data_IF_268322836945
#
_entry.id   IF_268322836945
#
_cell.length_a   1.000
_cell.length_b   1.000
_cell.length_c   1.000
_cell.angle_alpha   90.00
_cell.angle_beta   90.00
_cell.angle_gamma   90.00
#
_symmetry.space_group_name_H-M   'P 1'
#
loop_
_entity.id
_entity.type
_entity.pdbx_description
1 polymer ?
#
# COMPACT_ATOMS: atom_id res chain seq x y z
N UNK A 1 -2.33 -9.99 -6.55
CA UNK A 1 -2.65 -8.73 -6.91
C UNK A 1 -2.53 -8.50 -5.53
N UNK A 2 -1.99 -6.75 -4.64
CA UNK A 2 -2.04 -6.87 -3.94
C UNK A 2 -2.60 -5.46 -3.43
N UNK A 3 -3.39 -5.53 -2.03
CA UNK A 3 -3.79 -4.16 -1.45
C UNK A 3 -2.42 -3.71 -0.47
N UNK A 4 -2.29 -1.97 -0.44
CA UNK A 4 -1.50 -2.02 0.20
C UNK A 4 -1.99 -1.03 1.18
N UNK A 5 -1.26 -1.25 2.83
CA UNK A 5 -1.91 -0.38 4.24
C UNK A 5 -1.11 0.47 3.62
N UNK A 6 -1.63 1.33 4.75
CA UNK A 6 -1.01 3.27 4.40
C UNK A 6 0.48 3.41 5.01
N UNK A 7 1.11 2.39 5.47
CA UNK A 7 2.23 2.54 5.84
C UNK A 7 3.26 2.71 5.21
N UNK A 8 2.73 1.37 4.38
CA UNK A 8 3.47 1.15 2.83
C UNK A 8 3.97 1.79 2.04
N UNK A 9 2.49 2.67 1.56
CA UNK A 9 2.21 3.80 0.54
C UNK A 9 3.19 4.97 0.77
N UNK A 10 3.34 5.26 2.11
CA UNK A 10 4.09 6.57 2.83
C UNK A 10 5.55 5.87 3.12
N UNK A 11 6.17 4.69 3.21
CA UNK A 11 7.51 4.44 2.95
C UNK A 11 7.46 4.25 1.66
N UNK A 12 7.24 3.68 0.86
CA UNK A 12 7.41 3.67 -0.79
C UNK A 12 7.43 5.53 -1.15
N UNK A 13 7.10 6.57 -0.67
CA UNK A 13 7.35 7.86 -1.20
C UNK A 13 8.70 8.34 -0.64
N UNK A 14 9.96 7.44 0.07
CA UNK A 14 10.65 7.42 0.58
C UNK A 14 11.76 7.13 -0.61
N UNK A 15 11.01 6.47 -1.34
CA UNK A 15 12.42 5.34 -2.31
C UNK A 15 13.16 6.66 -2.99
N UNK A 16 12.90 7.90 -3.75
CA UNK A 16 12.96 8.83 -4.34
C UNK A 16 14.43 9.31 -3.59
N UNK A 17 14.53 9.54 -2.13
CA UNK A 17 15.28 9.95 -1.29
C UNK A 17 16.31 8.80 -0.88
N UNK A 18 16.19 7.64 -1.18
CA UNK A 18 16.89 6.40 -1.06
C UNK A 18 16.89 6.03 0.41
N UNK A 19 15.99 6.22 0.96
CA UNK A 19 15.67 6.11 2.48
C UNK A 19 14.61 5.11 2.82
N UNK A 20 14.09 4.29 1.84
CA UNK A 20 13.17 3.56 1.89
C UNK A 20 13.58 2.00 2.43
N UNK A 21 12.98 1.41 3.14
CA UNK A 21 13.50 -0.08 3.76
C UNK A 21 14.05 -1.10 2.49
N UNK A 22 15.00 -1.73 2.71
CA UNK A 22 15.47 -2.24 1.38
C UNK A 22 14.63 -3.73 1.03
N UNK A 23 14.10 -3.95 1.64
CA UNK A 23 13.70 -5.22 1.23
C UNK A 23 12.18 -4.20 0.90
N UNK A 24 11.27 -4.04 1.07
CA UNK A 24 10.24 -3.52 0.46
C UNK A 24 10.47 -2.79 -1.07
N UNK A 25 11.36 -1.63 -1.13
CA UNK A 25 11.99 -1.53 -2.26
C UNK A 25 12.28 -2.63 -3.50
N UNK A 26 13.10 -3.45 -2.98
CA UNK A 26 13.21 -4.90 -3.87
C UNK A 26 11.70 -5.27 -4.16
N UNK A 27 11.26 -5.68 -3.18
CA UNK A 27 9.67 -6.53 -3.36
C UNK A 27 9.02 -5.58 -4.57
N UNK A 28 8.89 -3.90 -4.23
CA UNK A 28 7.95 -3.34 -5.10
C UNK A 28 8.48 -3.16 -6.31
N UNK A 29 10.19 -3.14 -6.03
CA UNK A 29 10.42 -3.10 -7.86
C UNK A 29 10.26 -4.37 -8.45
N UNK A 30 10.26 -5.93 -8.39
CA UNK A 30 9.60 -6.64 -8.43
C UNK A 30 7.90 -7.06 -8.87
N UNK A 31 6.80 -6.19 -8.84
CA UNK A 31 5.23 -6.20 -8.39
C UNK A 31 5.13 -5.47 -9.62
N UNK A 32 4.60 -5.79 -10.27
CA UNK A 32 3.70 -5.06 -11.91
C UNK A 32 3.08 -3.86 -11.03
N UNK A 33 2.86 -2.92 -11.33
CA UNK A 33 2.12 -1.56 -10.84
C UNK A 33 0.51 -2.32 -11.17
N UNK A 34 0.24 -2.70 -11.86
CA UNK A 34 -1.00 -2.99 -12.31
C UNK A 34 -1.69 -3.98 -11.08
N UNK A 35 -0.81 -4.77 -10.47
CA UNK A 35 -0.81 -5.43 -9.56
C UNK A 35 -1.38 -4.94 -8.09
N UNK A 36 -0.56 -3.32 -7.87
CA UNK A 36 -0.57 -2.94 -6.63
C UNK A 36 -2.37 -2.10 -6.17
N UNK A 37 -3.22 -1.98 -5.50
CA UNK A 37 -4.76 -1.87 -4.80
C UNK A 37 -4.05 -0.84 -4.42
N UNK A 38 -5.01 0.21 -3.95
CA UNK A 38 -5.61 1.21 -2.63
C UNK A 38 -6.56 1.11 -2.22
N UNK A 39 -6.74 1.00 -1.19
CA UNK A 39 -8.27 1.44 0.13
C UNK A 39 -8.63 2.64 -0.52
N UNK A 40 -10.15 3.48 -0.42
CA UNK A 40 -10.25 4.20 -0.26
C UNK A 40 -10.26 5.24 1.27
N UNK A 41 -10.00 4.38 1.97
CA UNK A 41 -9.68 4.05 3.52
C UNK A 41 -8.40 4.91 3.89
N UNK A 42 -7.41 3.78 2.94
CA UNK A 42 -5.97 4.63 3.00
C UNK A 42 -5.86 5.41 2.33
N UNK A 43 -6.72 6.18 1.85
CA UNK A 43 -6.32 7.95 0.66
C UNK A 43 -6.53 8.58 2.07
N UNK A 44 -8.28 8.39 2.85
CA UNK A 44 -8.33 8.79 3.77
C UNK A 44 -7.39 9.10 5.02
N UNK A 45 -6.86 8.17 4.88
CA UNK A 45 -5.79 8.34 6.29
C UNK A 45 -4.32 8.95 5.91
N UNK A 46 -3.93 9.38 4.58
CA UNK A 46 -3.24 9.86 3.98
C UNK A 46 -3.63 11.68 3.72
N UNK A 47 -4.71 11.97 3.38
CA UNK A 47 -5.28 13.16 3.74
C UNK A 47 -5.19 13.32 5.12
N UNK A 48 -5.85 12.56 6.34
CA UNK A 48 -5.89 13.05 7.52
C UNK A 48 -4.54 13.10 8.04
N UNK A 49 -3.54 12.68 7.26
CA UNK A 49 -1.89 12.62 7.79
C UNK A 49 -1.51 14.42 7.41
N UNK A 50 -2.11 14.81 6.24
CA UNK A 50 -1.58 16.04 5.97
C UNK A 50 -2.62 16.71 6.37
N UNK A 51 -3.68 16.81 6.93
CA UNK A 51 -4.52 17.82 7.88
C UNK A 51 -4.07 18.09 9.33
N UNK A 52 -3.46 16.64 10.02
CA UNK A 52 -2.65 17.36 10.67
C UNK A 52 -1.48 18.10 10.78
N UNK A 53 -0.88 17.79 9.96
CA UNK A 53 0.50 18.94 9.63
C UNK A 53 -0.20 20.19 9.33
N UNK A 54 -1.56 20.89 8.96
CA UNK A 54 -1.83 21.75 8.90
C UNK A 54 -0.77 22.99 10.27
N UNK A 55 -1.32 22.63 10.82
CA UNK A 55 -1.03 23.30 11.91
C UNK A 55 0.64 23.15 13.05
N UNK A 56 1.27 22.40 12.85
CA UNK A 56 2.58 21.87 13.13
C UNK A 56 3.30 22.29 12.09
N UNK A 57 3.13 22.21 10.89
CA UNK A 57 4.20 22.21 9.67
C UNK A 57 3.27 22.56 8.34
N UNK A 58 2.65 23.33 7.90
CA UNK A 58 2.21 23.91 7.02
C UNK A 58 3.04 23.40 5.25
N UNK A 59 4.41 23.66 5.62
CA UNK A 59 5.01 23.26 4.30
C UNK A 59 4.91 21.77 4.01
N UNK A 60 5.34 20.78 5.02
CA UNK A 60 4.85 19.26 4.80
C UNK A 60 3.55 19.04 5.12
N UNK A 61 2.60 19.68 5.19
CA UNK A 61 1.29 19.58 4.71
C UNK A 61 0.88 20.05 3.41
N UNK A 62 1.15 20.73 2.77
CA UNK A 62 0.80 21.05 1.73
C UNK A 62 1.72 20.18 0.89
N UNK A 63 3.27 19.74 0.56
CA UNK A 63 4.12 19.01 -0.02
C UNK A 63 3.15 17.59 0.29
N UNK A 64 2.76 17.17 1.30
CA UNK A 64 2.10 15.61 1.06
C UNK A 64 0.47 16.09 0.40
N UNK A 65 0.22 16.75 0.74
CA UNK A 65 -1.38 17.11 -0.43
C UNK A 65 -1.20 17.09 -1.67
N UNK A 66 -0.07 17.77 -2.01
CA UNK A 66 0.35 17.94 -3.37
C UNK A 66 0.71 16.53 -4.06
N UNK A 67 1.53 15.99 -3.15
CA UNK A 67 2.30 14.30 -3.46
C UNK A 67 0.96 13.40 -3.62
N UNK A 68 -0.36 13.54 -2.55
CA UNK A 68 -1.05 12.92 -2.96
C UNK A 68 -1.82 12.95 -4.02
N UNK A 69 -2.36 14.04 -4.72
CA UNK A 69 -3.08 14.73 -5.83
C UNK A 69 -2.43 14.49 -7.34
N UNK A 70 -0.74 14.56 -6.76
CA UNK A 70 -0.17 14.75 -8.57
C UNK A 70 0.32 13.42 -8.35
N UNK A 71 0.32 12.29 -7.41
CA UNK A 71 1.40 11.01 -7.45
C UNK A 71 0.65 9.46 -6.92
N UNK A 72 -0.14 9.78 -5.84
CA UNK A 72 -0.99 9.04 -5.99
C UNK A 72 -2.50 8.69 -5.92
N UNK A 73 -3.01 10.05 -6.63
CA UNK A 73 -4.25 9.56 -7.32
C UNK A 73 -3.96 9.04 -8.70
N UNK A 74 -3.43 9.54 -9.68
CA UNK A 74 -2.55 9.01 -11.08
C UNK A 74 -2.27 7.72 -11.01
N UNK A 75 -1.46 7.33 -9.55
CA UNK A 75 -0.73 6.11 -9.63
C UNK A 75 -1.19 4.97 -9.70
N UNK A 76 -2.56 5.20 -8.70
CA UNK A 76 -3.71 3.81 -8.23
C UNK A 76 -4.77 4.58 -8.97
N UNK A 77 -4.94 5.19 -10.23
CA UNK A 77 -6.37 5.48 -10.77
C UNK A 77 -7.04 4.30 -11.61
N UNK A 78 -8.38 4.40 -11.32
CA UNK A 78 -9.08 2.68 -11.51
C UNK A 78 -8.52 1.38 -10.27
N UNK A 79 -7.83 1.54 -9.55
CA UNK A 79 -7.52 0.73 -8.65
C UNK A 79 -7.24 1.55 -6.64
N UNK A 80 -7.94 2.54 -6.54
CA UNK A 80 -8.60 2.64 -5.61
C UNK A 80 -9.84 1.79 -5.21
N UNK A 81 -10.00 0.91 -4.12
CA UNK A 81 -11.15 0.47 -3.64
C UNK A 81 -11.92 0.88 -3.19
N UNK A 82 -13.50 0.99 -3.71
CA UNK A 82 -14.26 1.65 -2.71
C UNK A 82 -14.47 1.03 -1.16
N UNK A 83 -14.89 1.16 0.15
CA UNK A 83 -15.38 0.60 0.74
C UNK A 83 -17.13 0.78 0.58
N UNK A 84 -17.51 0.23 0.35
CA UNK A 84 -18.84 -0.28 -0.18
C UNK A 84 -19.75 -1.10 0.72
N UNK A 85 -21.03 -1.61 0.28
CA UNK A 85 -21.61 -2.65 1.06
C UNK A 85 -21.07 -4.04 1.67
N UNK A 86 -20.83 -4.36 0.29
CA UNK A 86 -20.04 -6.00 0.10
C UNK A 86 -18.75 -5.68 1.55
N UNK A 87 -17.98 -4.99 1.20
CA UNK A 87 -16.40 -4.93 2.30
C UNK A 87 -17.35 -4.43 3.83
N UNK A 88 -18.18 -3.32 3.92
CA UNK A 88 -18.69 -3.62 4.78
C UNK A 88 -19.79 -4.97 5.79
N UNK A 89 -20.48 -5.33 5.02
CA UNK A 89 -20.86 -6.77 5.13
C UNK A 89 -19.78 -7.56 5.64
N UNK A 90 -18.84 -7.39 5.22
CA UNK A 90 -17.48 -8.72 5.38
C UNK A 90 -16.84 -8.36 6.32
N UNK A 91 -16.91 -6.92 6.57
CA UNK A 91 -16.27 -6.47 8.06
C UNK A 91 -17.19 -7.06 9.24
N UNK A 92 -18.31 -6.92 9.17
CA UNK A 92 -19.34 -7.82 9.97
C UNK A 92 -18.71 -9.03 10.50
N UNK A 93 -17.97 -9.60 9.42
CA UNK A 93 -17.73 -10.74 9.95
C UNK A 93 -16.84 -11.38 10.29
N UNK A 94 -15.89 -10.33 10.71
CA UNK A 94 -14.17 -10.21 11.16
C UNK A 94 -14.43 -10.28 12.95
N UNK A 95 -13.74 -10.91 13.18
CA UNK A 95 -13.16 -10.53 14.94
C UNK A 95 -12.42 -10.04 14.77
N UNK A 96 -11.94 -8.97 14.17
CA UNK A 96 -11.63 -7.64 14.06
C UNK A 96 -11.84 -6.62 15.21
N UNK A 97 -11.35 -6.11 16.30
CA UNK A 97 -12.08 -5.05 17.11
C UNK A 97 -11.72 -3.43 16.78
N UNK A 98 -10.59 -3.29 16.31
CA UNK A 98 -10.16 -2.17 15.38
C UNK A 98 -10.54 -2.05 13.91
N UNK A 99 -11.75 -0.97 13.63
CA UNK A 99 -12.22 -0.78 12.39
C UNK A 99 -11.63 -0.45 11.23
N UNK A 100 -10.54 0.15 11.23
CA UNK A 100 -9.80 0.71 10.85
C UNK A 100 -8.98 -0.67 9.49
N UNK A 101 -8.60 -1.74 10.66
CA UNK A 101 -7.94 -2.53 10.37
C UNK A 101 -9.00 -4.18 9.69
N UNK A 102 -10.10 -3.96 10.52
CA UNK A 102 -11.08 -4.78 10.00
C UNK A 102 -11.82 -4.18 8.26
N UNK A 103 -12.17 -2.99 8.50
CA UNK A 103 -12.11 -2.82 7.05
C UNK A 103 -11.44 -2.92 6.23
N UNK A 104 -9.99 -2.75 6.37
CA UNK A 104 -8.90 -2.93 5.41
C UNK A 104 -8.48 -4.60 4.99
N UNK A 105 -9.09 -5.33 5.58
CA UNK A 105 -8.56 -6.80 5.90
C UNK A 105 -10.48 -7.26 5.10
N UNK A 106 -11.24 -6.71 5.00
CA UNK A 106 -12.41 -6.98 4.87
C UNK A 106 -12.12 -6.75 2.99
N UNK A 107 -11.93 -5.21 2.98
CA UNK A 107 -11.50 -4.64 1.21
C UNK A 107 -10.42 -6.13 0.89
N UNK A 108 -9.47 -6.41 1.76
CA UNK A 108 -8.58 -7.44 0.63
C UNK A 108 -9.41 -8.72 0.47
N UNK A 109 -10.03 -9.28 1.09
CA UNK A 109 -10.91 -10.97 1.79
C UNK A 109 -11.51 -10.51 0.09
N UNK A 110 -12.41 -9.26 0.42
CA UNK A 110 -13.71 -9.19 -0.87
C UNK A 110 -13.29 -9.00 -2.07
N UNK A 111 -11.84 -8.60 -2.19
CA UNK A 111 -11.40 -8.29 -3.76
C UNK A 111 -10.06 -9.60 -4.12
N UNK A 112 -10.14 -10.24 -2.88
CA UNK A 112 -9.45 -11.78 -3.13
C UNK A 112 -7.73 -11.21 -3.12
N UNK A 113 -7.46 -10.23 -2.39
CA UNK A 113 -6.01 -9.66 -2.65
C UNK A 113 -5.27 -10.01 -1.42
N UNK A 114 -3.79 -10.14 -1.37
CA UNK A 114 -2.77 -9.55 -0.22
C UNK A 114 -2.79 -8.53 0.26
N UNK A 115 -3.22 -8.15 1.56
CA UNK A 115 -2.60 -7.12 2.45
C UNK A 115 -1.23 -7.06 3.01
N UNK A 116 -0.63 -6.29 2.02
CA UNK A 116 0.88 -5.85 2.24
C UNK A 116 0.82 -4.72 3.43
N UNK A 117 1.05 -5.33 4.67
CA UNK A 117 1.23 -4.38 6.08
C UNK A 117 2.72 -4.82 6.80
N UNK A 118 3.14 -4.04 7.58
CA UNK A 118 4.37 -4.01 8.11
C UNK A 118 3.17 -4.91 9.77
N UNK A 119 2.40 -4.62 10.14
CA UNK A 119 1.79 -5.06 11.42
C UNK A 119 0.91 -6.40 11.06
N UNK A 120 1.52 -7.11 10.68
CA UNK A 120 0.98 -8.71 10.36
C UNK A 120 -0.04 -9.12 11.82
N UNK A 121 0.56 -8.98 12.49
CA UNK A 121 0.00 -9.38 14.65
C UNK A 121 -1.48 -8.89 14.87
N UNK A 122 -1.65 -7.26 13.75
CA UNK A 122 -2.73 -6.93 14.23
C UNK A 122 -4.25 -7.32 13.21
N UNK A 123 -3.65 -8.11 12.35
CA UNK A 123 -4.73 -9.25 11.65
C UNK A 123 -4.84 -10.62 11.61
N UNK A 124 -4.11 -10.93 13.12
CA UNK A 124 -4.49 -12.42 13.63
C UNK A 124 -6.10 -12.74 13.97
N UNK A 125 -6.38 -13.78 13.54
CA UNK A 125 -7.71 -14.32 13.65
C UNK A 125 -8.56 -14.21 12.55
N UNK A 126 -8.04 -13.23 11.66
CA UNK A 126 -8.82 -13.14 10.46
C UNK A 126 -8.31 -14.02 8.87
N UNK A 127 -9.13 -14.72 8.10
CA UNK A 127 -8.95 -15.25 7.07
C UNK A 127 -7.98 -14.47 5.95
N UNK A 128 -7.30 -13.37 5.98
CA UNK A 128 -6.56 -12.07 5.11
C UNK A 128 -5.61 -12.92 4.57
N UNK A 129 -4.78 -13.05 3.52
CA UNK A 129 -3.73 -13.18 2.93
C UNK A 129 -2.97 -11.76 3.76
N UNK A 130 -1.81 -12.00 3.95
CA UNK A 130 -0.72 -11.13 4.49
C UNK A 130 0.72 -11.53 4.30
N UNK A 131 1.00 -9.96 3.74
CA UNK A 131 2.29 -9.83 2.56
C UNK A 131 3.32 -8.84 4.15
N UNK A 132 4.31 -8.86 4.47
CA UNK A 132 5.12 -8.19 5.10
C UNK A 132 6.63 -8.26 3.80
N UNK A 133 6.57 -6.81 3.54
CA UNK A 133 7.97 -6.84 2.55
C UNK A 133 9.27 -6.19 3.12
N UNK A 134 8.80 -6.24 4.96
CA UNK A 134 10.03 -5.33 5.35
C UNK A 134 10.85 -6.76 5.61
N UNK A 135 12.21 -6.46 5.26
CA UNK A 135 13.47 -7.62 5.24
C UNK A 135 13.62 -8.46 4.16
N UNK A 136 12.22 -8.54 3.16
CA UNK A 136 12.48 -9.07 2.26
C UNK A 136 13.40 -9.20 1.12
N UNK A 137 13.86 -10.70 0.81
CA UNK A 137 15.10 -11.17 0.10
C UNK A 137 14.27 -11.72 -1.45
N UNK A 138 14.59 -11.67 -2.69
CA UNK A 138 14.17 -12.50 -3.49
C UNK A 138 14.34 -14.09 -3.66
N UNK A 139 15.02 -14.40 -2.71
CA UNK A 139 15.54 -15.54 -2.34
C UNK A 139 14.05 -16.53 -1.63
N UNK A 140 13.25 -16.29 -1.15
CA UNK A 140 11.91 -16.12 0.13
C UNK A 140 10.89 -16.49 -0.93
N UNK A 141 11.08 -16.35 -2.32
CA UNK A 141 9.48 -16.69 -2.99
C UNK A 141 10.44 -17.62 -3.73
N UNK A 142 9.68 -19.13 -3.92
CA UNK A 142 9.90 -20.12 -4.66
C UNK A 142 8.96 -20.40 -5.62
N UNK A 143 9.22 -18.71 -6.56
CA UNK A 143 8.41 -19.24 -7.95
C UNK A 143 8.99 -18.62 -8.96
N UNK A 144 9.73 -18.85 -9.94
CA UNK A 144 10.27 -18.93 -11.44
C UNK A 144 10.50 -17.84 -11.92
N UNK A 145 9.18 -16.70 -11.80
CA UNK A 145 9.22 -15.59 -12.67
C UNK A 145 9.63 -13.91 -12.70
N UNK A 146 10.11 -14.34 -11.10
CA UNK A 146 10.62 -12.88 -10.67
C UNK A 146 12.14 -12.78 -11.24
N UNK A 147 12.99 -13.18 -11.56
CA UNK A 147 14.60 -12.97 -12.06
C UNK A 147 14.51 -12.77 -12.71
N UNK A 148 13.20 -12.52 -13.99
CA UNK A 148 13.14 -12.04 -15.21
C UNK A 148 13.43 -10.47 -15.11
N UNK A 149 12.15 -10.13 -14.27
CA UNK A 149 11.46 -9.02 -13.67
C UNK A 149 12.89 -8.02 -12.75
N UNK A 150 13.52 -8.43 -12.15
CA UNK A 150 14.18 -7.93 -11.30
C UNK A 150 16.11 -7.53 -12.26
N UNK A 151 15.92 -8.02 -13.71
CA UNK A 151 17.56 -7.86 -14.45
C UNK A 151 16.82 -6.57 -15.29
N UNK A 152 15.93 -5.90 -15.30
CA UNK A 152 15.57 -4.46 -15.61
C UNK A 152 14.71 -3.67 -14.66
N UNK A 153 15.43 -3.81 -13.82
CA UNK A 153 15.20 -3.17 -12.85
C UNK A 153 13.86 -1.83 -12.70
N UNK A 154 12.83 -1.82 -12.24
CA UNK A 154 11.31 -1.52 -12.72
C UNK A 154 11.85 0.09 -13.09
N UNK A 155 11.84 0.66 -14.04
CA UNK A 155 11.51 2.41 -14.57
C UNK A 155 10.18 2.98 -13.50
N UNK A 156 9.15 1.90 -13.79
CA UNK A 156 8.32 2.69 -12.58
C UNK A 156 8.25 2.71 -11.58
N UNK A 157 9.30 2.40 -10.63
CA UNK A 157 9.49 2.16 -9.20
C UNK A 157 9.83 3.72 -8.83
N UNK A 158 10.96 3.87 -9.88
CA UNK A 158 11.14 5.32 -9.56
C UNK A 158 10.62 6.27 -9.98
N UNK A 159 9.58 5.72 -10.52
CA UNK A 159 8.64 6.68 -11.78
C UNK A 159 7.20 6.61 -11.04
N UNK A 160 7.13 5.68 -9.55
CA UNK A 160 5.69 4.92 -9.34
C UNK A 160 5.10 6.78 -8.87
N UNK A 161 5.58 7.32 -8.11
CA UNK A 161 5.14 8.93 -8.10
C UNK A 161 5.87 10.32 -9.05
N UNK A 162 6.48 9.91 -10.11
CA UNK A 162 6.89 11.05 -10.86
C UNK A 162 5.82 11.21 -11.97
N UNK A 163 5.66 12.62 -12.62
CA UNK A 163 4.96 11.98 -13.62
C UNK A 163 5.57 11.95 -14.92
N UNK A 164 4.71 11.19 -15.87
CA UNK A 164 5.68 11.22 -17.30
C UNK A 164 5.37 12.60 -17.99
#
# INVERSE_FOLDING_TARGET
MYLLDTPVVLELRKAKSGCTDAGLATWAAGVSRQNLFLSALSLLELENSAARLDRPDKAGAAALRSWIADQVMPAFEGRILPVDAAVVRRRAQLALTDTRDALLAASAIEHGLTLVTRQTTAFKGCRVKLFNPWGYTPEDEDDGDWRQAARTGPVWLKNLFVRA
#
